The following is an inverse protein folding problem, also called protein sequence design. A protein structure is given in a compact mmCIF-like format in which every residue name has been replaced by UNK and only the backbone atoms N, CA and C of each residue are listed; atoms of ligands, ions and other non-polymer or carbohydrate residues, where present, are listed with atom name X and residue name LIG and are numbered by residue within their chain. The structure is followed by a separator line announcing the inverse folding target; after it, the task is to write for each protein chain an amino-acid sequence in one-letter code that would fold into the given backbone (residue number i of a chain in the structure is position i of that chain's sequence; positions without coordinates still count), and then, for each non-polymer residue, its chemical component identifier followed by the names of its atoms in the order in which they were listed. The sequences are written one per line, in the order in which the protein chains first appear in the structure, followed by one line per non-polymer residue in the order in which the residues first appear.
data_IF_039348098526
#
_entry.id   IF_039348098526
#
_cell.length_a   1.000
_cell.length_b   1.000
_cell.length_c   1.000
_cell.angle_alpha   90.00
_cell.angle_beta   90.00
_cell.angle_gamma   90.00
#
_symmetry.space_group_name_H-M   'P 1'
#
loop_
_entity.id
_entity.type
_entity.pdbx_description
1 polymer ?
#
# COMPACT_ATOMS: atom_id res chain seq x y z
N UNK A 1 58.34 8.65 -31.21
CA UNK A 1 57.34 7.58 -31.00
C UNK A 1 57.21 7.18 -29.97
N UNK A 2 56.38 8.11 -29.35
CA UNK A 2 56.23 7.74 -27.56
C UNK A 2 54.70 8.43 -27.49
N UNK A 3 54.05 8.85 -28.05
CA UNK A 3 52.59 9.78 -28.10
C UNK A 3 51.40 8.47 -28.17
N UNK A 4 51.60 7.35 -28.42
CA UNK A 4 50.81 6.61 -29.07
C UNK A 4 49.99 5.52 -27.75
N UNK A 5 50.74 5.41 -26.54
CA UNK A 5 51.07 4.65 -25.53
C UNK A 5 49.98 4.73 -24.59
N UNK A 6 49.82 6.26 -24.01
CA UNK A 6 49.29 6.65 -23.39
C UNK A 6 47.38 6.62 -23.66
N UNK A 7 47.09 7.10 -25.22
CA UNK A 7 45.40 6.94 -25.10
C UNK A 7 45.09 5.52 -25.05
N UNK A 8 45.73 4.80 -25.30
CA UNK A 8 45.46 3.39 -25.69
C UNK A 8 45.06 2.80 -24.16
N UNK A 9 45.78 3.13 -23.22
CA UNK A 9 45.61 2.91 -21.25
C UNK A 9 44.70 3.49 -20.76
N UNK A 10 44.00 4.67 -21.46
CA UNK A 10 42.81 5.37 -20.67
C UNK A 10 41.71 4.93 -21.01
N UNK A 11 41.66 4.25 -22.30
CA UNK A 11 40.13 3.92 -23.07
C UNK A 11 40.29 2.30 -22.23
N UNK A 12 41.01 1.32 -22.31
CA UNK A 12 40.73 0.28 -21.50
C UNK A 12 40.79 0.21 -20.11
N UNK A 13 40.69 1.49 -19.52
CA UNK A 13 40.02 1.48 -17.89
C UNK A 13 38.94 1.93 -17.81
N UNK A 14 38.25 2.58 -18.94
CA UNK A 14 37.13 3.46 -18.95
C UNK A 14 35.85 1.89 -19.32
N UNK A 15 36.52 1.40 -19.77
CA UNK A 15 35.29 -0.10 -20.12
C UNK A 15 35.16 -0.76 -18.86
N UNK A 16 36.38 -1.23 -17.65
CA UNK A 16 36.10 -1.99 -17.20
C UNK A 16 35.28 -1.25 -15.52
N UNK A 17 35.03 -0.12 -16.15
CA UNK A 17 33.92 0.60 -14.69
C UNK A 17 32.50 0.44 -15.32
N UNK A 18 32.25 0.23 -16.71
CA UNK A 18 30.69 -0.30 -16.88
C UNK A 18 30.19 -1.20 -17.02
N UNK A 19 30.57 -2.30 -16.86
CA UNK A 19 30.70 -3.85 -16.28
C UNK A 19 29.79 -4.03 -14.98
N UNK A 20 29.51 -3.68 -14.22
CA UNK A 20 29.25 -4.16 -12.71
C UNK A 20 27.85 -3.17 -12.41
N UNK A 21 27.32 -3.17 -13.53
CA UNK A 21 25.33 -3.18 -13.04
C UNK A 21 24.55 -3.82 -13.75
N UNK A 22 24.96 -5.23 -14.46
CA UNK A 22 23.88 -5.98 -14.58
C UNK A 22 24.41 -7.38 -14.40
N UNK A 23 23.67 -7.54 -13.23
CA UNK A 23 23.52 -9.11 -12.64
C UNK A 23 23.27 -9.20 -11.00
N UNK A 24 22.01 -8.79 -10.65
CA UNK A 24 21.04 -9.98 -9.57
C UNK A 24 19.39 -9.18 -9.76
N UNK A 25 18.60 -9.63 -10.68
CA UNK A 25 17.68 -9.50 -10.86
C UNK A 25 17.17 -10.89 -10.18
N UNK A 26 17.52 -11.09 -8.61
CA UNK A 26 16.50 -11.47 -7.87
C UNK A 26 15.20 -11.38 -7.72
N UNK A 27 14.49 -11.93 -8.29
CA UNK A 27 13.16 -12.42 -8.19
C UNK A 27 12.81 -11.70 -6.87
N UNK A 28 12.31 -11.03 -6.30
CA UNK A 28 11.90 -10.61 -5.28
C UNK A 28 10.64 -11.27 -5.19
N UNK A 29 10.54 -12.52 -4.34
CA UNK A 29 9.40 -13.24 -3.74
C UNK A 29 8.52 -12.23 -3.12
N UNK A 30 7.61 -11.63 -3.71
CA UNK A 30 6.59 -10.79 -2.84
C UNK A 30 5.45 -11.88 -2.77
N UNK A 31 5.81 -12.87 -2.34
CA UNK A 31 4.56 -13.48 -1.62
C UNK A 31 4.32 -13.47 -0.09
N UNK A 32 6.11 -13.06 0.00
CA UNK A 32 6.07 -12.82 1.44
C UNK A 32 6.32 -11.54 2.31
N UNK A 33 5.80 -10.21 1.05
CA UNK A 33 5.74 -9.33 1.46
C UNK A 33 7.07 -8.30 1.88
N UNK A 34 6.93 -7.31 2.53
CA UNK A 34 8.59 -6.71 2.81
C UNK A 34 9.28 -7.14 3.78
N UNK A 35 8.86 -7.93 4.55
CA UNK A 35 9.53 -9.02 5.47
C UNK A 35 10.04 -10.46 5.17
N UNK A 36 9.87 -10.59 3.85
CA UNK A 36 10.64 -12.11 3.42
C UNK A 36 12.12 -12.09 3.18
N UNK A 37 12.45 -10.80 2.47
CA UNK A 37 13.66 -10.76 2.94
C UNK A 37 14.23 -9.34 2.70
N UNK A 38 15.70 -9.67 2.75
CA UNK A 38 16.60 -8.16 3.76
C UNK A 38 16.30 -6.96 2.97
N UNK A 39 16.64 -7.36 1.55
CA UNK A 39 16.66 -6.41 0.10
C UNK A 39 14.81 -5.74 0.24
N UNK A 40 14.40 -6.38 0.18
CA UNK A 40 12.87 -6.01 0.77
C UNK A 40 12.71 -4.88 1.56
N UNK A 41 12.97 -5.46 2.68
CA UNK A 41 12.92 -4.57 4.42
C UNK A 41 13.28 -3.36 3.75
N UNK A 42 14.66 -3.55 3.28
CA UNK A 42 15.73 -2.05 3.50
C UNK A 42 14.71 -1.60 2.60
N UNK A 43 14.41 -1.85 1.20
CA UNK A 43 13.68 -1.01 0.33
C UNK A 43 12.71 -0.38 0.80
N UNK A 44 11.28 -0.93 1.59
CA UNK A 44 10.50 -1.08 2.29
C UNK A 44 10.84 0.44 3.17
N UNK A 45 11.68 -0.04 3.46
CA UNK A 45 12.38 1.36 5.12
C UNK A 45 12.67 2.41 4.27
N UNK A 46 13.39 2.47 2.79
CA UNK A 46 13.59 3.79 2.48
C UNK A 46 12.49 4.73 2.14
N UNK A 47 11.25 3.81 1.27
CA UNK A 47 10.02 4.25 0.54
C UNK A 47 9.45 5.02 1.92
N UNK A 48 9.38 4.21 3.25
CA UNK A 48 8.87 4.54 4.53
C UNK A 48 9.27 5.52 4.82
N UNK A 49 10.86 6.15 5.08
CA UNK A 49 11.64 7.11 5.25
C UNK A 49 11.35 8.82 4.21
N UNK A 50 10.88 8.72 2.88
CA UNK A 50 10.20 9.30 1.94
C UNK A 50 9.60 9.73 2.07
N UNK A 51 8.22 9.14 2.44
CA UNK A 51 6.87 9.37 2.77
C UNK A 51 6.34 9.74 4.10
N UNK A 52 7.44 9.21 5.39
CA UNK A 52 7.20 10.15 6.31
C UNK A 52 7.92 11.66 5.79
N UNK A 53 8.32 12.16 5.58
CA UNK A 53 9.25 13.08 5.35
C UNK A 53 8.07 14.32 4.25
N UNK A 54 7.02 13.37 3.72
CA UNK A 54 5.89 14.18 3.10
C UNK A 54 5.13 14.88 3.76
N UNK A 55 4.52 16.05 3.44
CA UNK A 55 3.41 16.68 4.16
C UNK A 55 1.68 16.31 3.20
N UNK A 56 1.78 15.68 2.31
CA UNK A 56 0.95 14.84 1.49
C UNK A 56 0.53 13.52 2.44
N UNK A 57 1.31 13.21 3.07
CA UNK A 57 0.74 12.48 3.75
C UNK A 57 0.21 11.94 5.09
N UNK A 58 -0.91 12.33 5.75
CA UNK A 58 -1.84 12.36 7.02
C UNK A 58 -0.73 12.49 8.42
N UNK A 59 -0.93 13.53 8.81
CA UNK A 59 -0.17 13.34 10.43
C UNK A 59 0.47 12.55 10.86
N UNK A 60 -0.54 11.50 11.20
CA UNK A 60 0.13 10.67 12.04
C UNK A 60 0.67 9.76 11.62
N UNK A 61 1.54 10.05 10.28
CA UNK A 61 2.48 9.34 9.39
C UNK A 61 3.80 9.96 9.06
N UNK A 62 3.52 11.69 9.40
CA UNK A 62 4.32 12.35 9.00
C UNK A 62 5.56 11.97 10.02
N UNK A 63 6.73 11.92 9.91
CA UNK A 63 7.95 12.02 10.88
C UNK A 63 7.77 10.61 11.48
N UNK A 64 7.28 9.42 11.04
CA UNK A 64 6.82 8.16 11.66
C UNK A 64 7.07 7.06 10.41
N UNK A 65 8.55 6.47 10.67
CA UNK A 65 8.61 5.90 9.41
C UNK A 65 8.33 4.50 9.75
N UNK A 66 7.93 4.17 11.17
CA UNK A 66 7.41 2.53 11.48
C UNK A 66 5.87 2.52 10.89
N UNK A 67 4.96 3.84 11.14
CA UNK A 67 3.44 3.73 10.62
C UNK A 67 3.77 3.92 9.40
N UNK A 68 4.83 4.63 8.37
CA UNK A 68 4.82 4.17 7.22
C UNK A 68 5.26 3.07 6.78
N UNK A 69 6.39 2.37 7.28
CA UNK A 69 6.76 1.18 7.24
C UNK A 69 5.04 0.02 7.01
N UNK A 70 4.47 0.12 8.15
CA UNK A 70 2.95 -0.71 7.97
C UNK A 70 1.70 -0.35 7.26
N UNK A 71 1.76 0.99 6.81
CA UNK A 71 1.23 1.02 5.75
C UNK A 71 0.88 0.49 4.56
N UNK A 72 3.18 0.75 3.95
CA UNK A 72 3.14 0.33 2.84
C UNK A 72 3.17 -1.22 2.84
N UNK A 73 3.29 -1.83 4.28
CA UNK A 73 2.64 -3.71 4.00
C UNK A 73 1.35 -3.96 4.13
N UNK A 74 0.35 -3.41 4.76
CA UNK A 74 -1.10 -3.52 4.32
C UNK A 74 -1.34 -3.18 2.79
N UNK A 75 -0.44 -1.86 2.27
CA UNK A 75 -1.22 -1.82 0.95
C UNK A 75 -0.20 -2.88 -0.47
N UNK A 76 0.55 -3.38 -0.04
CA UNK A 76 0.98 -4.54 -0.54
C UNK A 76 0.49 -5.89 -0.50
N UNK A 77 -0.51 -6.08 0.61
CA UNK A 77 -1.30 -7.00 1.79
C UNK A 77 -2.79 -6.59 0.18
N UNK A 78 -3.45 -5.68 0.31
CA UNK A 78 -4.37 -5.15 -0.27
C UNK A 78 -3.91 -5.23 -2.12
N UNK A 79 -2.88 -5.03 -2.52
CA UNK A 79 -2.30 -4.58 -3.69
C UNK A 79 -3.35 -3.28 -4.13
N UNK A 80 -3.06 -2.53 -3.39
CA UNK A 80 -3.34 -0.91 -3.36
C UNK A 80 -2.05 0.07 -3.40
N UNK A 81 -2.49 1.43 -3.31
CA UNK A 81 -1.60 2.41 -2.98
C UNK A 81 -1.18 2.40 -2.04
N UNK A 82 0.42 2.76 -1.31
CA UNK A 82 0.63 2.86 0.25
C UNK A 82 -0.29 4.19 0.39
N UNK A 83 0.06 5.15 -0.38
CA UNK A 83 -0.65 6.45 0.41
C UNK A 83 -2.42 6.25 0.09
N UNK A 84 -2.95 5.62 -0.66
CA UNK A 84 -4.31 5.15 -0.54
C UNK A 84 -4.75 4.82 1.06
N UNK A 85 -4.13 4.14 1.34
CA UNK A 85 -4.02 3.40 2.34
C UNK A 85 -3.77 4.24 3.54
N UNK A 86 -2.35 5.12 3.86
CA UNK A 86 -2.58 6.37 4.32
C UNK A 86 -3.14 6.55 4.79
N UNK A 87 -4.31 7.18 3.55
CA UNK A 87 -5.66 8.00 3.64
C UNK A 87 -6.39 7.33 4.22
N UNK A 88 -6.87 6.83 4.33
CA UNK A 88 -7.61 5.46 4.68
C UNK A 88 -7.49 4.99 5.99
N UNK A 89 -6.24 5.21 6.61
CA UNK A 89 -5.72 4.12 8.01
C UNK A 89 -5.67 5.07 8.77
N UNK A 90 -6.76 4.61 10.03
CA UNK A 90 -6.80 5.05 11.21
C UNK A 90 -5.84 4.53 12.41
N UNK A 91 -5.26 5.34 13.08
CA UNK A 91 -4.55 4.76 14.34
C UNK A 91 -5.27 5.25 15.34
N UNK A 92 -6.49 4.32 16.17
CA UNK A 92 -7.24 4.87 17.67
C UNK A 92 -6.79 3.64 18.95
N UNK A 93 -6.35 4.51 19.22
CA UNK A 93 -5.43 3.79 20.69
C UNK A 93 -4.31 2.82 20.58
N UNK A 94 -3.73 3.10 19.38
CA UNK A 94 -2.48 1.82 18.61
C UNK A 94 -3.11 0.98 17.87
N UNK A 95 -4.73 0.70 17.32
CA UNK A 95 -5.08 -0.37 16.69
C UNK A 95 -5.27 0.53 15.36
N UNK A 96 -4.84 -0.12 14.41
CA UNK A 96 -5.42 0.37 12.97
C UNK A 96 -6.45 -0.11 12.83
N UNK A 97 -7.45 1.21 12.32
CA UNK A 97 -8.68 0.67 11.91
C UNK A 97 -9.29 1.51 10.69
N UNK A 98 -9.94 0.84 9.41
CA UNK A 98 -10.05 1.44 8.09
C UNK A 98 -11.38 2.85 8.11
N UNK A 99 -11.38 3.79 7.58
CA UNK A 99 -12.56 4.40 7.21
C UNK A 99 -13.33 3.76 6.33
N UNK A 100 -14.95 3.93 6.68
CA UNK A 100 -15.97 3.28 6.29
C UNK A 100 -16.00 3.10 4.31
N UNK A 101 -15.96 4.59 4.22
CA UNK A 101 -15.98 4.42 2.49
C UNK A 101 -14.88 3.27 1.93
N UNK A 102 -13.69 3.51 2.52
CA UNK A 102 -12.39 2.49 2.11
C UNK A 102 -13.28 1.06 2.28
N UNK A 103 -13.71 0.61 3.12
CA UNK A 103 -14.61 -0.70 3.37
C UNK A 103 -15.24 -0.79 2.68
N UNK A 104 -16.66 -0.11 2.56
CA UNK A 104 -17.62 -0.33 1.35
C UNK A 104 -17.02 0.06 -0.60
N UNK A 105 -15.96 0.63 -0.54
CA UNK A 105 -15.40 0.65 -2.00
C UNK A 105 -14.52 -0.67 -2.10
N UNK A 106 -13.82 -1.70 -0.97
CA UNK A 106 -13.36 -2.59 -1.10
C UNK A 106 -14.32 -3.54 -1.19
N UNK A 107 -15.35 -3.61 -0.66
CA UNK A 107 -16.42 -4.58 -0.62
C UNK A 107 -17.01 -4.72 -2.12
N UNK A 108 -17.50 -3.54 -2.71
CA UNK A 108 -17.85 -3.57 -3.81
C UNK A 108 -17.22 -3.86 -5.01
N UNK A 109 -15.50 -3.23 -4.79
CA UNK A 109 -14.73 -3.98 -6.15
C UNK A 109 -14.30 -5.08 -5.92
N UNK A 110 -14.73 -5.88 -4.97
CA UNK A 110 -14.17 -7.02 -4.38
C UNK A 110 -14.76 -8.31 -5.36
N UNK A 111 -16.14 -8.26 -6.28
CA UNK A 111 -16.25 -9.00 -7.06
C UNK A 111 -17.38 -10.42 -6.41
N UNK A 112 -17.11 -10.51 -5.35
CA UNK A 112 -17.53 -11.20 -4.35
C UNK A 112 -19.14 -11.65 -4.44
N UNK A 113 -19.96 -10.16 -4.33
CA UNK A 113 -21.41 -9.80 -4.52
C UNK A 113 -21.87 -9.47 -5.93
N UNK A 114 -23.19 -9.98 -6.33
CA UNK A 114 -23.65 -9.50 -6.82
C UNK A 114 -23.90 -8.32 -7.90
N UNK A 115 -24.03 -7.11 -6.69
CA UNK A 115 -24.04 -5.47 -6.36
C UNK A 115 -23.68 -4.91 -5.79
N UNK A 116 -23.67 -3.59 -5.38
CA UNK A 116 -22.81 -2.39 -4.45
C UNK A 116 -23.81 -2.62 -3.31
N UNK A 117 -23.24 -2.47 -2.54
CA UNK A 117 -23.77 -2.46 -0.80
C UNK A 117 -24.92 -1.40 -0.62
N UNK A 118 -26.16 -1.84 -0.47
CA UNK A 118 -27.33 -0.89 0.14
C UNK A 118 -27.36 -1.00 1.43
N UNK A 119 -28.07 0.50 1.52
CA UNK A 119 -28.35 0.69 3.09
C UNK A 119 -29.59 1.32 3.60
N UNK A 120 -30.51 0.83 4.24
CA UNK A 120 -31.46 0.87 4.55
C UNK A 120 -31.67 1.48 6.10
N UNK A 121 -32.22 2.80 6.20
CA UNK A 121 -32.22 3.58 6.98
C UNK A 121 -33.60 3.02 7.75
N UNK A 122 -34.18 3.15 8.75
CA UNK A 122 -35.05 3.05 9.90
C UNK A 122 -35.17 4.39 10.70
N UNK A 123 -35.66 4.98 10.76
CA UNK A 123 -36.42 6.48 11.43
C UNK A 123 -37.27 6.21 12.76
N UNK A 124 -37.25 6.84 13.82
CA UNK A 124 -38.18 6.67 14.87
C UNK A 124 -39.73 7.95 14.35
N UNK A 125 -40.33 8.22 15.23
CA UNK A 125 -41.58 9.20 15.21
C UNK A 125 -41.45 10.14 15.26
N UNK A 126 -40.00 10.98 15.08
CA UNK A 126 -39.69 12.19 15.09
C UNK A 126 -38.47 12.50 13.96
N UNK A 127 -38.62 11.71 13.01
CA UNK A 127 -37.59 11.52 11.94
C UNK A 127 -36.02 11.52 12.79
N UNK A 128 -35.66 11.23 13.00
CA UNK A 128 -34.15 10.31 13.79
C UNK A 128 -33.77 9.48 13.33
N UNK A 129 -32.82 9.11 12.63
CA UNK A 129 -32.30 7.47 12.08
C UNK A 129 -31.84 6.49 13.22
N UNK A 130 -32.34 5.58 13.75
CA UNK A 130 -32.63 4.76 14.44
C UNK A 130 -31.80 3.40 14.47
N UNK A 131 -31.77 2.89 13.03
CA UNK A 131 -31.12 1.73 12.79
C UNK A 131 -30.66 2.18 11.41
N UNK A 132 -29.44 1.27 11.02
CA UNK A 132 -29.09 1.57 9.40
C UNK A 132 -28.59 -0.51 9.38
N UNK A 133 -29.30 -0.80 8.32
CA UNK A 133 -28.86 -2.34 8.12
C UNK A 133 -28.57 -2.10 6.26
N UNK A 134 -26.97 -2.84 6.61
CA UNK A 134 -26.47 -2.91 5.34
C UNK A 134 -26.61 -4.14 4.62
N UNK A 135 -27.06 -4.32 3.39
CA UNK A 135 -27.34 -5.68 2.89
C UNK A 135 -26.95 -5.66 1.19
N UNK A 136 -26.02 -6.78 0.97
CA UNK A 136 -25.98 -7.29 -0.66
C UNK A 136 -26.46 -8.59 -1.08
N UNK A 137 -26.64 -8.61 -2.25
CA UNK A 137 -26.89 -9.87 -2.73
C UNK A 137 -25.23 -10.71 -3.14
N UNK A 138 -25.54 -11.79 -3.00
CA UNK A 138 -24.80 -13.17 -3.09
C UNK A 138 -25.15 -14.57 -4.37
N UNK A 139 -24.79 -14.75 -5.36
CA UNK A 139 -25.53 -16.04 -5.68
C UNK A 139 -27.03 -15.44 -6.07
N UNK A 140 -27.73 -14.69 -5.89
CA UNK A 140 -29.38 -14.21 -6.28
C UNK A 140 -30.07 -14.03 -4.86
N UNK A 141 -29.06 -14.34 -3.31
CA UNK A 141 -29.79 -14.40 -2.24
C UNK A 141 -29.03 -12.96 -1.35
N UNK A 142 -30.03 -12.34 -0.81
CA UNK A 142 -29.91 -11.50 -0.21
C UNK A 142 -28.79 -12.15 0.75
N UNK A 143 -27.79 -11.16 1.46
CA UNK A 143 -26.61 -11.07 2.65
C UNK A 143 -26.58 -9.77 3.25
N UNK A 144 -26.84 -10.04 4.78
CA UNK A 144 -27.24 -8.88 5.56
C UNK A 144 -26.16 -8.67 6.78
N UNK A 145 -25.32 -7.63 6.65
CA UNK A 145 -24.82 -7.62 7.97
C UNK A 145 -24.94 -8.00 9.26
N UNK A 146 -24.03 -8.52 10.14
CA UNK A 146 -24.62 -8.76 11.02
C UNK A 146 -24.98 -7.38 12.11
N UNK A 147 -25.83 -7.35 12.41
CA UNK A 147 -26.30 -5.76 13.91
C UNK A 147 -25.84 -6.48 15.30
#
# INVERSE_FOLDING_TARGET
MAENTAVAKAEEKKEEKTEVAHSNNKVTDYSLGIFGTSDNFIMAMQMAKALASSTIVPATFQKNDANCLIAIEQAQRLRVSPLMVMQNLYVIQGRPSWSSKFLIAAINNSGKFDMELQFEETRDKDGKPYSCLAWTTKNGRRVEGMT
#
